data_IF_325667954724
#
_entry.id   IF_325667954724
#
_cell.length_a   1.000
_cell.length_b   1.000
_cell.length_c   1.000
_cell.angle_alpha   90.00
_cell.angle_beta   90.00
_cell.angle_gamma   90.00
#
_symmetry.space_group_name_H-M   'P 1'
#
loop_
_entity.id
_entity.type
_entity.pdbx_description
1 polymer ?
#
# COMPACT_ATOMS: atom_id res chain seq x y z
N UNK A 1 -18.90 -1.61 8.67
CA UNK A 1 -19.89 -2.50 7.75
C UNK A 1 -19.17 -2.77 6.44
N UNK A 2 -19.53 -4.51 6.78
CA UNK A 2 -19.21 -5.26 5.70
C UNK A 2 -19.88 -4.95 4.52
N UNK A 3 -19.00 -4.76 3.14
CA UNK A 3 -19.57 -4.54 2.25
C UNK A 3 -19.67 -5.82 1.62
N UNK A 4 -20.67 -6.10 0.85
CA UNK A 4 -21.12 -7.56 0.14
C UNK A 4 -19.80 -7.60 -0.84
N UNK A 5 -19.55 -9.01 -1.65
CA UNK A 5 -18.65 -8.64 -2.72
C UNK A 5 -19.03 -8.44 -3.90
N UNK A 6 -20.66 -8.14 -4.38
CA UNK A 6 -21.11 -7.38 -5.36
C UNK A 6 -20.73 -5.80 -5.03
N UNK A 7 -20.58 -5.16 -4.14
CA UNK A 7 -20.11 -3.51 -3.59
C UNK A 7 -18.96 -3.07 -3.88
N UNK A 8 -18.37 -4.22 -3.81
CA UNK A 8 -16.86 -4.42 -3.71
C UNK A 8 -16.49 -4.52 -5.36
N UNK A 9 -16.76 -4.99 -6.25
CA UNK A 9 -16.95 -4.89 -7.81
C UNK A 9 -17.03 -3.70 -8.58
N UNK A 10 -18.63 -3.88 -7.82
CA UNK A 10 -18.95 -2.40 -8.07
C UNK A 10 -17.91 -0.55 -8.01
N UNK A 11 -17.36 -1.18 -6.38
CA UNK A 11 -16.62 -0.01 -6.47
C UNK A 11 -15.28 0.06 -6.98
N UNK A 12 -14.70 -0.84 -7.38
CA UNK A 12 -13.66 -1.23 -7.87
C UNK A 12 -13.81 -1.19 -9.29
N UNK A 13 -14.63 -1.50 -10.07
CA UNK A 13 -15.09 -1.15 -11.21
C UNK A 13 -15.34 0.44 -11.91
N UNK A 14 -15.61 1.49 -10.70
CA UNK A 14 -16.17 2.85 -10.83
C UNK A 14 -14.22 3.75 -10.79
N UNK A 15 -13.32 2.69 -10.03
CA UNK A 15 -12.16 3.71 -9.96
C UNK A 15 -11.22 3.92 -11.51
N UNK A 16 -11.23 5.23 -11.52
CA UNK A 16 -10.72 5.73 -12.86
C UNK A 16 -9.48 6.30 -12.21
N UNK A 17 -8.06 5.47 -12.60
CA UNK A 17 -6.58 6.24 -12.73
C UNK A 17 -7.07 7.29 -13.44
N UNK A 18 -6.31 8.56 -12.86
CA UNK A 18 -5.88 9.99 -13.60
C UNK A 18 -5.70 10.58 -12.32
N UNK A 19 -4.45 11.49 -12.81
CA UNK A 19 -3.84 12.52 -11.57
C UNK A 19 -1.98 12.06 -11.87
N UNK A 20 -1.56 12.11 -11.58
CA UNK A 20 0.16 12.04 -10.81
C UNK A 20 1.01 13.03 -11.54
N UNK A 21 1.84 13.82 -10.53
CA UNK A 21 2.44 15.23 -11.07
C UNK A 21 4.29 14.60 -11.44
N UNK A 22 4.30 13.45 -10.96
CA UNK A 22 5.78 12.61 -11.24
C UNK A 22 5.41 11.09 -11.02
N UNK A 23 6.62 10.41 -11.28
CA UNK A 23 6.39 8.88 -11.45
C UNK A 23 6.28 8.07 -10.13
N UNK A 24 7.24 8.42 -9.54
CA UNK A 24 7.12 7.92 -8.12
C UNK A 24 5.38 8.35 -7.50
N UNK A 25 5.11 7.04 -6.77
CA UNK A 25 3.84 7.14 -6.04
C UNK A 25 3.97 7.66 -4.51
N UNK A 26 2.86 8.05 -4.18
CA UNK A 26 2.80 8.46 -2.60
C UNK A 26 3.00 7.07 -1.98
N UNK A 27 2.60 5.89 -2.30
CA UNK A 27 2.87 4.78 -1.58
C UNK A 27 2.93 4.32 0.08
N UNK A 28 4.31 5.18 0.18
CA UNK A 28 5.32 4.50 1.49
C UNK A 28 4.02 5.57 2.41
N UNK A 29 4.05 6.70 2.18
CA UNK A 29 2.66 7.69 2.81
C UNK A 29 1.17 7.08 3.11
N UNK A 30 0.45 6.59 2.39
CA UNK A 30 -0.62 6.11 2.30
C UNK A 30 -0.51 4.47 3.19
N UNK A 31 0.58 3.65 3.05
CA UNK A 31 0.52 2.24 4.02
C UNK A 31 0.41 2.70 5.42
N UNK A 32 1.67 3.81 5.31
CA UNK A 32 1.55 4.61 7.01
C UNK A 32 0.75 4.48 7.34
N UNK A 33 -0.17 6.00 6.84
CA UNK A 33 -1.36 6.26 7.40
C UNK A 33 -2.74 5.24 7.76
N UNK A 34 -2.69 4.57 6.46
CA UNK A 34 -3.73 3.38 6.68
C UNK A 34 -3.62 2.37 7.67
N UNK A 35 -1.93 2.01 8.14
CA UNK A 35 -1.54 1.12 9.54
C UNK A 35 -2.51 1.97 10.37
N UNK A 36 -1.34 3.30 10.52
CA UNK A 36 -1.14 3.87 11.88
C UNK A 36 -2.63 4.65 12.14
N UNK A 37 -3.51 5.31 11.16
CA UNK A 37 -4.56 6.10 11.63
C UNK A 37 -4.47 7.33 12.43
N UNK A 38 -3.36 7.90 12.43
CA UNK A 38 -2.38 9.14 12.62
C UNK A 38 -2.48 10.20 11.61
N UNK A 39 -2.12 11.74 12.20
CA UNK A 39 -2.39 12.58 11.27
C UNK A 39 -0.68 13.00 11.04
N UNK A 40 -0.28 13.14 9.59
CA UNK A 40 0.50 14.24 9.33
C UNK A 40 0.60 15.17 8.56
N UNK A 41 0.93 15.83 8.40
CA UNK A 41 1.29 17.04 7.47
C UNK A 41 2.11 17.29 6.41
N UNK A 42 1.66 16.94 5.47
CA UNK A 42 3.02 17.19 4.43
C UNK A 42 2.51 18.77 3.35
N UNK A 43 3.26 19.57 2.80
CA UNK A 43 2.91 20.90 1.88
C UNK A 43 4.19 20.08 0.69
N UNK A 44 3.06 19.49 0.09
CA UNK A 44 3.97 19.31 -1.56
C UNK A 44 2.90 19.77 -2.16
N UNK A 45 3.57 21.33 -3.03
CA UNK A 45 2.88 22.55 -3.86
C UNK A 45 1.42 22.52 -3.57
N UNK A 46 0.84 22.30 -2.42
CA UNK A 46 -0.50 22.45 -1.64
C UNK A 46 -0.73 21.75 -0.31
N UNK A 47 -1.66 22.22 0.72
CA UNK A 47 -1.50 21.55 1.77
C UNK A 47 -2.55 20.21 1.57
N UNK A 48 -1.63 19.37 1.94
CA UNK A 48 -2.65 18.17 1.71
C UNK A 48 -2.32 17.47 3.60
N UNK A 49 -3.48 17.87 4.29
CA UNK A 49 -3.93 17.23 5.47
C UNK A 49 -4.76 16.64 5.78
N UNK A 50 -4.38 15.27 5.53
CA UNK A 50 -5.49 14.13 5.93
C UNK A 50 -6.26 14.42 7.27
N UNK A 51 -6.49 15.93 7.59
CA UNK A 51 -7.36 16.06 8.75
C UNK A 51 -7.06 15.17 9.85
N UNK A 52 -8.44 15.04 10.98
CA UNK A 52 -8.19 14.46 12.36
C UNK A 52 -8.24 12.63 11.79
N UNK A 53 -7.69 12.17 12.60
CA UNK A 53 -7.73 10.24 12.65
C UNK A 53 -9.12 10.09 11.86
N UNK A 54 -9.06 9.30 11.53
CA UNK A 54 -10.63 8.27 11.12
C UNK A 54 -11.18 7.54 12.48
N UNK A 55 -12.49 8.32 12.82
CA UNK A 55 -12.93 7.60 14.02
C UNK A 55 -13.58 6.39 13.06
N UNK A 56 -12.65 5.19 13.80
CA UNK A 56 -13.29 4.04 13.74
C UNK A 56 -14.60 3.67 14.60
N UNK A 57 -15.38 2.95 13.83
CA UNK A 57 -16.92 2.51 14.16
C UNK A 57 -16.89 1.20 14.95
N UNK A 58 -15.48 0.98 14.59
CA UNK A 58 -15.43 -0.31 14.91
C UNK A 58 -15.04 -0.47 16.49
N UNK A 59 -15.10 -1.01 18.00
CA UNK A 59 -14.52 -1.10 19.15
C UNK A 59 -13.23 -1.82 18.82
N UNK A 60 -12.11 -1.28 19.67
CA UNK A 60 -10.89 -1.56 18.69
C UNK A 60 -10.01 -1.91 17.63
N UNK A 61 -10.94 -1.61 16.44
CA UNK A 61 -10.84 -1.33 15.34
C UNK A 61 -8.95 -1.11 14.75
N UNK A 62 -8.51 -1.25 13.59
CA UNK A 62 -6.98 -0.80 13.68
C UNK A 62 -7.10 -0.05 12.38
N UNK A 63 -6.59 0.85 12.49
CA UNK A 63 -5.80 1.76 10.82
C UNK A 63 -6.72 2.35 10.65
N UNK A 64 -6.49 3.12 9.06
CA UNK A 64 -7.71 4.16 8.83
C UNK A 64 -8.97 2.92 8.16
N UNK A 65 -8.84 2.01 7.67
CA UNK A 65 -9.88 0.96 6.84
C UNK A 65 -10.23 0.38 7.99
N UNK A 66 -10.33 0.56 9.25
CA UNK A 66 -11.21 0.33 10.46
C UNK A 66 -10.93 -1.29 10.58
N UNK A 67 -9.98 -1.95 10.22
CA UNK A 67 -9.59 -3.46 10.37
C UNK A 67 -10.41 -4.51 11.45
N UNK A 68 -10.55 -5.03 11.62
CA UNK A 68 -11.46 -6.06 12.46
C UNK A 68 -10.77 -6.59 13.60
N UNK A 69 -10.50 -6.57 14.94
CA UNK A 69 -9.84 -6.66 15.83
C UNK A 69 -9.62 -8.33 15.83
N UNK A 70 -8.38 -8.76 16.23
CA UNK A 70 -7.94 -10.51 15.61
C UNK A 70 -8.00 -10.81 14.24
N UNK A 71 -8.37 -9.96 13.68
CA UNK A 71 -8.24 -10.16 11.85
C UNK A 71 -6.64 -9.69 11.61
N UNK A 72 -6.35 -10.79 10.10
CA UNK A 72 -4.74 -9.82 9.86
C UNK A 72 -4.97 -9.42 8.87
N UNK A 73 -4.59 -7.86 8.79
CA UNK A 73 -5.35 -7.10 8.27
C UNK A 73 -4.19 -7.17 6.71
N UNK A 74 -5.43 -7.45 5.56
CA UNK A 74 -4.42 -7.43 3.93
C UNK A 74 -4.18 -6.34 3.43
N UNK A 75 -3.67 -5.92 2.70
CA UNK A 75 -3.24 -4.85 2.12
C UNK A 75 -2.92 -5.33 0.25
N UNK A 76 -3.89 -5.05 -0.46
CA UNK A 76 -3.75 -5.30 -2.22
C UNK A 76 -3.25 -3.73 -2.60
N UNK A 77 -2.13 -3.99 -3.17
CA UNK A 77 -0.89 -3.24 -3.72
C UNK A 77 -1.50 -3.25 -5.24
N UNK A 78 -1.62 -2.13 -6.17
CA UNK A 78 -2.08 -2.10 -6.82
C UNK A 78 -1.22 -0.94 -7.72
N UNK A 79 -0.17 -1.04 -7.97
CA UNK A 79 0.48 0.31 -8.99
C UNK A 79 1.44 -0.21 -10.08
N UNK A 80 1.71 0.64 -11.11
CA UNK A 80 2.64 0.77 -12.16
C UNK A 80 3.73 1.94 -11.84
N UNK A 81 4.16 2.53 -10.79
CA UNK A 81 5.11 2.96 -10.55
C UNK A 81 6.08 2.87 -9.15
N UNK A 82 6.95 3.18 -8.93
CA UNK A 82 8.09 3.51 -7.92
C UNK A 82 7.23 4.23 -6.65
N UNK A 83 7.67 3.69 -5.63
CA UNK A 83 7.20 4.46 -4.54
C UNK A 83 8.45 5.43 -4.27
N UNK A 84 7.96 7.23 -3.94
CA UNK A 84 8.39 7.61 -3.26
C UNK A 84 8.68 7.41 -1.62
N UNK A 85 10.43 7.40 -1.16
CA UNK A 85 10.50 6.85 -0.21
C UNK A 85 10.26 5.30 -0.36
N UNK A 86 10.89 4.71 -1.09
CA UNK A 86 10.66 3.37 -1.27
C UNK A 86 11.80 2.57 -0.84
N UNK A 87 12.15 1.08 -1.27
CA UNK A 87 13.42 0.76 -1.49
C UNK A 87 14.57 1.12 -1.99
N UNK A 88 14.29 2.39 -2.98
CA UNK A 88 15.22 2.22 -3.70
C UNK A 88 15.25 3.98 -3.27
N UNK A 89 16.36 4.74 -2.73
CA UNK A 89 16.82 6.08 -2.02
C UNK A 89 16.72 7.37 -3.55
N UNK A 90 16.78 6.63 -4.41
CA UNK A 90 16.87 7.43 -5.78
C UNK A 90 15.26 8.24 -6.13
N UNK A 91 14.19 7.65 -5.30
CA UNK A 91 12.96 7.87 -5.42
C UNK A 91 12.41 8.85 -4.12
N UNK A 92 13.37 9.03 -3.07
CA UNK A 92 12.75 9.27 -1.81
C UNK A 92 12.12 11.26 -2.25
N UNK A 93 11.68 11.59 -1.78
CA UNK A 93 11.29 12.87 -1.49
C UNK A 93 12.32 14.45 -0.83
N UNK A 94 12.32 15.01 -2.24
CA UNK A 94 13.82 16.33 -1.91
C UNK A 94 12.81 16.92 -0.26
N UNK A 95 13.57 17.03 0.28
CA UNK A 95 12.98 17.42 1.76
C UNK A 95 12.93 18.85 1.54
N UNK A 96 12.82 19.56 0.55
CA UNK A 96 13.28 21.23 0.08
C UNK A 96 11.86 21.58 -0.11
N UNK A 97 11.11 20.39 -0.98
CA UNK A 97 9.82 20.47 -1.83
C UNK A 97 8.83 19.84 -0.72
N UNK A 98 9.13 19.39 0.08
CA UNK A 98 8.01 18.80 1.02
C UNK A 98 8.18 19.56 2.48
N UNK A 99 7.05 20.27 2.68
CA UNK A 99 7.01 20.71 3.73
C UNK A 99 6.96 19.77 5.04
N UNK A 100 6.75 19.55 6.18
CA UNK A 100 6.98 18.92 6.93
C UNK A 100 7.23 17.53 6.81
N UNK A 101 7.47 16.53 7.67
CA UNK A 101 7.87 15.47 8.08
C UNK A 101 7.25 14.18 7.16
N UNK A 102 7.90 13.78 6.26
CA UNK A 102 7.40 12.68 5.39
C UNK A 102 7.75 11.27 6.19
N UNK A 103 7.24 10.27 6.17
CA UNK A 103 7.56 9.09 6.35
C UNK A 103 8.27 8.07 5.50
N UNK A 104 9.88 7.59 6.46
CA UNK A 104 10.78 6.71 5.87
C UNK A 104 10.01 5.85 5.31
N UNK A 105 10.62 4.81 4.49
CA UNK A 105 9.99 3.33 4.05
C UNK A 105 10.01 2.27 5.27
N UNK A 106 10.95 2.33 6.28
CA UNK A 106 11.09 1.92 7.51
C UNK A 106 9.91 2.11 8.60
N UNK A 107 9.97 3.54 8.13
CA UNK A 107 8.43 3.97 9.31
C UNK A 107 7.30 3.01 8.70
N UNK A 108 6.91 2.70 7.33
CA UNK A 108 5.68 2.07 7.00
C UNK A 108 5.51 0.92 7.12
N UNK A 109 7.01 -0.01 6.83
CA UNK A 109 7.17 -0.80 6.87
C UNK A 109 6.50 -1.47 8.64
N UNK A 110 7.21 -0.49 9.66
CA UNK A 110 7.35 -0.88 10.96
C UNK A 110 5.73 -1.00 11.50
N UNK A 111 4.94 0.35 10.73
CA UNK A 111 3.84 0.14 10.87
C UNK A 111 2.97 -0.64 10.56
N UNK A 112 3.06 -1.12 9.42
CA UNK A 112 2.74 -2.53 8.85
C UNK A 112 2.68 -3.69 9.58
N UNK A 113 3.90 -4.36 10.46
CA UNK A 113 4.36 -4.96 11.17
C UNK A 113 3.63 -5.05 12.24
N UNK A 114 3.82 -3.86 13.21
CA UNK A 114 2.54 -3.30 14.38
C UNK A 114 1.40 -4.27 14.44
N UNK A 115 0.93 -4.20 13.56
CA UNK A 115 -0.90 -4.63 13.07
C UNK A 115 -0.85 -5.85 12.57
N UNK A 116 0.70 -6.86 12.32
CA UNK A 116 0.88 -8.33 11.61
C UNK A 116 -0.41 -7.87 10.33
N UNK A 117 -0.07 -6.38 9.21
CA UNK A 117 -0.49 -6.24 8.08
C UNK A 117 0.36 -7.33 7.33
N UNK A 118 -0.46 -7.90 6.29
CA UNK A 118 -0.10 -8.80 4.71
C UNK A 118 -0.09 -7.95 3.68
N UNK A 119 0.82 -7.76 2.73
CA UNK A 119 0.60 -7.18 1.57
C UNK A 119 0.60 -7.73 0.14
N UNK A 120 -0.03 -7.87 -0.50
CA UNK A 120 -0.22 -8.57 -1.86
C UNK A 120 0.15 -7.49 -3.13
N UNK A 121 1.23 -7.42 -3.22
CA UNK A 121 1.18 -7.17 -4.71
C UNK A 121 0.95 -7.09 -6.03
N UNK A 122 0.82 -6.31 -6.91
CA UNK A 122 0.38 -6.46 -8.10
C UNK A 122 0.89 -5.02 -9.15
N UNK A 123 2.15 -5.19 -9.59
CA UNK A 123 3.20 -4.57 -10.05
C UNK A 123 2.57 -4.30 -12.07
N UNK A 124 1.64 -3.63 -12.11
CA UNK A 124 0.47 -3.30 -13.30
C UNK A 124 1.82 -2.23 -13.92
N UNK A 125 2.82 -2.84 -14.75
CA UNK A 125 3.97 -2.11 -15.60
C UNK A 125 4.20 -2.88 -17.23
N UNK A 126 3.59 -2.28 -17.99
CA UNK A 126 4.41 -2.83 -19.27
C UNK A 126 5.78 -2.65 -20.34
N UNK A 127 6.60 -2.46 -19.03
CA UNK A 127 8.07 -1.95 -19.22
C UNK A 127 9.34 -2.35 -18.39
N UNK A 128 10.07 -2.78 -18.74
CA UNK A 128 11.37 -3.31 -17.63
C UNK A 128 12.33 -2.17 -17.48
N UNK A 129 12.95 -1.83 -16.45
CA UNK A 129 13.03 -2.72 -15.11
C UNK A 129 11.67 -2.35 -14.31
N UNK A 130 10.70 -3.04 -13.88
CA UNK A 130 9.60 -2.66 -13.28
C UNK A 130 9.72 -2.55 -12.02
N UNK A 131 10.24 -0.88 -11.71
CA UNK A 131 10.44 -0.30 -10.43
C UNK A 131 8.79 -0.56 -9.27
N UNK A 132 8.12 -0.93 -9.93
CA UNK A 132 6.83 -1.16 -8.91
C UNK A 132 6.98 -2.57 -7.97
N UNK A 133 7.19 -3.61 -9.34
CA UNK A 133 7.70 -4.75 -8.87
C UNK A 133 9.28 -5.02 -7.83
N UNK A 134 10.10 -4.26 -7.79
CA UNK A 134 10.80 -4.06 -6.80
C UNK A 134 10.73 -3.78 -5.48
N UNK A 135 9.89 -2.42 -5.61
CA UNK A 135 8.87 -2.03 -4.60
C UNK A 135 8.26 -2.94 -3.50
N UNK A 136 7.21 -3.44 -4.53
CA UNK A 136 6.62 -4.69 -3.98
C UNK A 136 6.93 -5.93 -3.44
N UNK A 137 7.94 -6.50 -3.86
CA UNK A 137 8.80 -7.67 -3.19
C UNK A 137 9.51 -7.19 -2.43
N UNK A 138 10.08 -5.92 -2.27
CA UNK A 138 10.94 -5.61 -1.34
C UNK A 138 9.67 -5.41 0.28
N UNK A 139 8.85 -4.79 -0.19
CA UNK A 139 7.72 -4.53 0.81
C UNK A 139 7.08 -6.19 1.39
N UNK A 140 6.55 -7.05 0.89
CA UNK A 140 6.26 -8.05 1.07
C UNK A 140 7.23 -8.99 1.69
N UNK A 141 8.65 -8.80 0.99
CA UNK A 141 9.33 -9.52 1.95
C UNK A 141 9.69 -8.67 3.61
N UNK A 142 9.58 -7.75 3.61
CA UNK A 142 9.90 -6.85 5.22
C UNK A 142 8.44 -6.96 6.17
N UNK A 143 7.53 -6.94 5.23
CA UNK A 143 5.97 -7.47 6.17
C UNK A 143 5.71 -9.03 6.25
N UNK A 144 7.22 -9.82 5.87
CA UNK A 144 6.66 -11.09 6.57
C UNK A 144 5.27 -11.73 5.79
N UNK A 145 5.12 -11.28 4.28
CA UNK A 145 3.89 -11.47 3.64
C UNK A 145 4.23 -12.60 2.60
N UNK A 146 5.07 -13.29 2.40
CA UNK A 146 5.65 -14.48 1.81
C UNK A 146 5.48 -15.56 2.89
N UNK A 147 4.41 -16.35 2.46
CA UNK A 147 4.20 -17.56 2.90
C UNK A 147 4.51 -19.26 2.39
N UNK A 148 4.74 -20.23 2.95
CA UNK A 148 4.80 -21.48 2.30
C UNK A 148 3.60 -21.93 2.42
N UNK A 149 3.40 -22.56 0.81
CA UNK A 149 2.25 -23.45 0.81
C UNK A 149 2.71 -25.04 0.16
N UNK A 150 2.52 -26.33 1.94
CA UNK A 150 2.75 -27.14 1.76
C UNK A 150 1.64 -27.83 0.82
N UNK A 151 0.71 -27.26 0.21
CA UNK A 151 -0.30 -28.77 -0.66
C UNK A 151 1.10 -28.17 -2.03
N UNK A 152 1.78 -27.11 -2.81
CA UNK A 152 2.26 -26.61 -3.71
C UNK A 152 3.98 -26.85 -3.47
N UNK A 153 4.36 -26.91 -2.20
CA UNK A 153 5.91 -26.95 -2.15
C UNK A 153 6.46 -26.38 -2.42
N UNK A 154 6.68 -24.83 -2.32
CA UNK A 154 6.91 -23.85 -2.01
C UNK A 154 6.52 -22.49 -1.17
N UNK A 155 6.71 -21.37 -1.56
CA UNK A 155 6.99 -20.22 -1.09
C UNK A 155 6.24 -19.18 -1.78
N UNK A 156 4.91 -18.98 -1.62
CA UNK A 156 4.19 -18.21 -2.24
C UNK A 156 4.39 -16.89 -2.31
N UNK A 157 4.81 -16.66 -3.95
CA UNK A 157 5.12 -14.85 -3.75
C UNK A 157 3.98 -14.31 -3.54
N UNK A 158 3.84 -13.17 -2.96
CA UNK A 158 2.42 -12.77 -2.78
C UNK A 158 2.56 -11.68 -3.74
N UNK A 159 3.23 -11.42 -5.04
CA UNK A 159 3.17 -10.80 -5.96
C UNK A 159 2.73 -11.58 -7.40
N UNK A 160 1.05 -11.21 -7.25
CA UNK A 160 0.46 -11.48 -8.74
C UNK A 160 0.53 -10.81 -10.01
N UNK A 161 1.24 -11.65 -11.18
CA UNK A 161 1.50 -11.64 -12.61
C UNK A 161 0.14 -10.55 -13.37
N UNK A 162 0.21 -9.59 -13.72
CA UNK A 162 -0.53 -9.04 -14.38
C UNK A 162 -1.29 -9.73 -15.46
N UNK A 163 -0.80 -10.73 -15.87
CA UNK A 163 -1.20 -11.65 -16.97
C UNK A 163 -2.70 -12.43 -16.27
N UNK A 164 -2.40 -12.46 -15.10
CA UNK A 164 -3.44 -13.13 -14.45
C UNK A 164 -4.62 -12.06 -14.04
N UNK A 165 -4.39 -11.21 -14.21
CA UNK A 165 -5.56 -10.30 -13.99
C UNK A 165 -7.00 -9.83 -15.41
N UNK A 166 -6.21 -10.19 -16.69
CA UNK A 166 -7.15 -10.12 -17.64
C UNK A 166 -7.99 -11.28 -18.23
N UNK A 167 -7.51 -12.75 -17.51
CA UNK A 167 -7.58 -13.61 -18.33
C UNK A 167 -8.92 -14.30 -17.66
N UNK A 168 -9.64 -13.92 -16.47
CA UNK A 168 -11.05 -14.54 -16.14
C UNK A 168 -11.18 -15.97 -15.64
N UNK A 169 -9.17 -16.23 -14.98
CA UNK A 169 -9.12 -17.53 -14.96
C UNK A 169 -8.67 -17.69 -12.83
#
# INVERSE_FOLDING_TARGET
KYSAPANVKTILGSLVAGGGGDAPEATTQALWLAAKNDTFSLTIGGIWNPGTPYACALPGGIGVPCFRPGGVPIFVMITDAAFHNGSNAANNYDPMKVGGTVKTYLDSINALKSINAKVVGVPVSTGAPNAARVDLTDLATKTDSTWYDPQFGGKINPLVPTSDIGSGN
#
